data_IF_341803360027
#
_entry.id   IF_341803360027
#
_cell.length_a   1.000
_cell.length_b   1.000
_cell.length_c   1.000
_cell.angle_alpha   90.00
_cell.angle_beta   90.00
_cell.angle_gamma   90.00
#
_symmetry.space_group_name_H-M   'P 1'
#
loop_
_entity.id
_entity.type
_entity.pdbx_description
1 polymer ?
#
# COMPACT_ATOMS: atom_id res chain seq x y z
N UNK A 1 34.26 10.65 6.36
CA UNK A 1 33.14 9.88 6.65
C UNK A 1 32.26 9.64 5.86
N UNK A 2 31.27 8.51 5.73
CA UNK A 2 30.37 8.02 4.97
C UNK A 2 29.08 8.47 6.25
N UNK A 3 27.67 8.62 5.80
CA UNK A 3 27.01 8.88 7.06
C UNK A 3 26.61 7.65 7.53
N UNK A 4 25.84 7.84 8.94
CA UNK A 4 25.19 6.30 8.89
C UNK A 4 23.78 6.03 8.38
N UNK A 5 23.38 5.25 7.79
CA UNK A 5 22.40 4.40 7.56
C UNK A 5 21.97 3.20 8.17
N UNK A 6 20.76 3.12 8.39
CA UNK A 6 19.81 2.28 8.97
C UNK A 6 19.96 1.33 7.29
N UNK A 7 19.93 -0.62 7.38
CA UNK A 7 19.50 -1.23 6.96
C UNK A 7 18.50 -1.46 7.17
N UNK A 8 16.93 -2.04 6.65
CA UNK A 8 16.20 -3.05 7.09
C UNK A 8 16.46 -4.62 6.63
N UNK A 9 17.07 -5.55 7.13
CA UNK A 9 16.66 -7.14 6.17
C UNK A 9 15.57 -7.63 6.74
N UNK A 10 15.00 -8.68 5.91
CA UNK A 10 14.44 -9.82 6.16
C UNK A 10 15.12 -11.15 5.82
N UNK A 11 14.95 -11.98 6.50
CA UNK A 11 15.56 -13.10 6.69
C UNK A 11 14.56 -14.23 7.25
N UNK A 12 13.63 -15.07 6.59
CA UNK A 12 13.28 -15.88 6.70
C UNK A 12 14.24 -17.14 7.89
N UNK A 13 13.45 -17.57 9.02
CA UNK A 13 14.05 -18.19 9.78
C UNK A 13 14.78 -19.58 8.88
N UNK A 14 14.17 -20.13 7.90
CA UNK A 14 14.16 -21.15 7.21
C UNK A 14 15.28 -20.96 5.86
N UNK A 15 15.43 -19.45 5.39
CA UNK A 15 16.43 -19.39 4.71
C UNK A 15 17.58 -18.71 4.38
N UNK A 16 18.42 -19.78 3.84
CA UNK A 16 19.90 -19.26 3.84
C UNK A 16 20.40 -17.81 3.89
N UNK A 17 19.64 -17.28 2.75
CA UNK A 17 20.14 -15.84 2.93
C UNK A 17 19.20 -14.79 2.91
N UNK A 18 18.97 -13.65 3.14
CA UNK A 18 18.03 -12.63 2.98
C UNK A 18 17.32 -12.01 1.75
N UNK A 19 16.04 -12.24 2.06
CA UNK A 19 15.15 -12.17 1.22
C UNK A 19 14.48 -10.93 0.83
N UNK A 20 15.08 -10.17 1.70
CA UNK A 20 14.58 -8.18 1.64
C UNK A 20 15.20 -7.75 2.12
N UNK A 21 15.71 -6.25 1.60
CA UNK A 21 16.72 -5.28 1.72
C UNK A 21 15.64 -4.09 1.21
N UNK A 22 15.87 -2.72 2.70
CA UNK A 22 15.40 -1.75 2.52
C UNK A 22 16.16 -0.85 3.48
N UNK A 23 16.31 0.37 2.55
CA UNK A 23 16.91 1.38 2.90
C UNK A 23 16.18 2.49 3.35
N UNK A 24 15.51 2.67 3.98
CA UNK A 24 14.95 4.14 4.64
C UNK A 24 15.74 5.15 4.37
N UNK A 25 15.01 6.11 4.82
CA UNK A 25 15.32 7.67 4.83
C UNK A 25 14.76 8.52 5.87
N UNK A 26 14.84 7.55 7.04
CA UNK A 26 13.90 7.61 8.39
C UNK A 26 15.06 8.10 9.16
N UNK A 27 14.94 9.36 10.65
CA UNK A 27 15.72 9.20 11.18
C UNK A 27 16.21 7.77 11.80
N UNK A 28 17.35 7.59 12.40
CA UNK A 28 17.90 6.45 13.15
C UNK A 28 16.65 5.60 14.62
N UNK A 29 16.17 7.30 14.54
CA UNK A 29 15.25 6.56 16.16
C UNK A 29 13.97 6.35 15.98
N UNK A 30 13.68 6.19 14.57
CA UNK A 30 12.33 5.52 13.65
C UNK A 30 12.13 4.04 14.84
N UNK A 31 11.11 4.05 15.19
CA UNK A 31 10.71 2.25 15.38
C UNK A 31 11.04 0.76 14.64
N UNK A 32 11.68 0.24 14.78
CA UNK A 32 11.71 -1.18 13.98
C UNK A 32 10.37 -1.05 13.23
N UNK A 33 9.05 -1.56 14.38
CA UNK A 33 8.34 -1.60 13.91
C UNK A 33 7.66 -1.10 12.55
N UNK A 34 7.08 0.68 12.90
CA UNK A 34 7.43 1.24 11.80
C UNK A 34 8.31 1.18 10.53
N UNK A 35 9.42 1.01 10.56
CA UNK A 35 10.13 0.37 9.25
C UNK A 35 9.70 -1.03 8.99
N UNK A 36 8.90 -1.83 9.62
CA UNK A 36 8.84 -3.13 8.96
C UNK A 36 7.14 -2.78 8.58
N UNK A 37 6.74 -2.07 8.62
CA UNK A 37 5.03 -1.59 8.24
C UNK A 37 5.49 -0.74 7.07
N UNK A 38 6.11 0.27 7.11
CA UNK A 38 6.44 0.61 5.94
C UNK A 38 7.12 -0.11 4.66
N UNK A 39 7.99 -1.07 4.79
CA UNK A 39 8.78 -1.92 3.94
C UNK A 39 7.72 -3.11 3.35
N UNK A 40 6.58 -3.13 3.84
CA UNK A 40 5.63 -4.25 3.71
C UNK A 40 4.50 -3.36 3.33
N UNK A 41 4.23 -2.10 3.05
CA UNK A 41 2.83 -1.91 2.64
C UNK A 41 2.89 -2.04 1.08
N UNK A 42 4.26 -2.48 0.22
CA UNK A 42 3.61 -2.55 -1.07
C UNK A 42 3.15 -3.90 -1.49
N UNK A 43 2.63 -4.66 -0.57
CA UNK A 43 1.60 -5.59 -0.83
C UNK A 43 0.46 -4.75 -0.89
N UNK A 44 -0.24 -4.15 0.42
CA UNK A 44 -0.93 -3.61 0.34
C UNK A 44 -1.44 -2.52 -0.64
N UNK A 45 -0.50 -1.76 -1.06
CA UNK A 45 -0.33 -1.25 -2.53
C UNK A 45 -0.88 -1.73 -3.59
N UNK A 46 -0.49 -2.98 -3.93
CA UNK A 46 -0.86 -4.19 -5.25
C UNK A 46 -2.74 -4.34 -4.81
N UNK A 47 -2.52 -4.97 -3.54
CA UNK A 47 -4.10 -5.35 -3.32
C UNK A 47 -4.76 -4.16 -3.13
N UNK A 48 -4.60 -3.13 -2.85
CA UNK A 48 -5.75 -1.93 -3.05
C UNK A 48 -5.27 -1.71 -4.74
N UNK A 49 -4.91 -1.40 -5.31
CA UNK A 49 -4.73 -1.44 -6.34
C UNK A 49 -5.36 -2.15 -7.43
N UNK A 50 -5.49 -3.40 -7.52
CA UNK A 50 -6.35 -4.88 -7.56
C UNK A 50 -7.86 -4.06 -7.41
N UNK A 51 -8.11 -3.65 -6.88
CA UNK A 51 -9.61 -3.51 -6.11
C UNK A 51 -9.87 -2.22 -6.90
N UNK A 52 -8.79 -1.04 -7.05
CA UNK A 52 -9.83 -0.13 -7.54
C UNK A 52 -9.57 -0.22 -9.42
N UNK A 53 -8.89 -1.09 -10.01
CA UNK A 53 -8.71 -1.70 -11.32
C UNK A 53 -10.26 -2.15 -11.54
N UNK A 54 -9.95 -3.61 -10.97
CA UNK A 54 -10.95 -4.62 -11.48
C UNK A 54 -12.04 -4.70 -10.49
N UNK A 55 -12.73 -4.06 -9.11
CA UNK A 55 -13.24 -4.26 -8.50
C UNK A 55 -14.35 -2.64 -8.89
N UNK A 56 -13.61 -1.67 -9.19
CA UNK A 56 -14.51 -0.09 -8.92
C UNK A 56 -13.85 0.06 -10.46
N UNK A 57 -13.71 -0.17 -11.54
CA UNK A 57 -13.45 0.05 -13.17
C UNK A 57 -12.28 1.37 -13.43
N UNK A 58 -11.08 1.35 -12.37
CA UNK A 58 -9.87 2.54 -12.59
C UNK A 58 -10.00 2.19 -14.20
N UNK A 59 -9.82 1.09 -14.89
CA UNK A 59 -9.00 1.42 -16.35
C UNK A 59 -10.79 1.28 -17.06
N UNK A 60 -11.41 1.49 -16.92
CA UNK A 60 -12.97 1.54 -17.57
C UNK A 60 -13.32 3.05 -18.21
N UNK A 61 -12.40 4.00 -17.96
CA UNK A 61 -13.02 4.99 -18.69
C UNK A 61 -12.19 5.15 -20.32
N UNK A 62 -13.42 5.06 -21.24
CA UNK A 62 -13.15 5.09 -22.45
C UNK A 62 -13.31 7.02 -22.75
N UNK A 63 -13.60 7.64 -22.28
CA UNK A 63 -13.45 9.10 -22.75
C UNK A 63 -12.12 9.96 -23.32
N UNK A 64 -12.18 10.81 -23.78
CA UNK A 64 -10.85 11.31 -24.63
C UNK A 64 -10.20 12.53 -23.51
N UNK A 65 -10.85 13.10 -23.02
CA UNK A 65 -10.40 14.20 -22.62
C UNK A 65 -9.84 14.22 -21.04
N UNK A 66 -8.50 14.62 -20.77
CA UNK A 66 -7.75 15.01 -19.55
C UNK A 66 -9.23 15.03 -18.25
N UNK A 67 -10.09 16.23 -18.73
CA UNK A 67 -11.15 16.77 -17.37
C UNK A 67 -11.67 15.03 -16.97
N UNK A 68 -12.36 14.58 -18.13
CA UNK A 68 -13.38 13.34 -17.83
C UNK A 68 -12.31 11.95 -17.12
N UNK A 69 -11.14 11.97 -17.73
CA UNK A 69 -10.35 10.86 -17.40
C UNK A 69 -10.21 11.15 -15.56
N UNK A 70 -9.49 12.32 -15.32
CA UNK A 70 -9.52 13.37 -13.92
C UNK A 70 -10.40 12.84 -13.18
N UNK A 71 -11.89 13.14 -13.26
CA UNK A 71 -13.17 13.13 -12.61
C UNK A 71 -13.14 11.43 -12.83
N UNK A 72 -13.21 10.43 -13.72
CA UNK A 72 -13.31 9.40 -13.46
C UNK A 72 -12.25 8.57 -11.71
N UNK A 73 -11.14 8.67 -12.24
CA UNK A 73 -10.17 8.38 -11.53
C UNK A 73 -10.28 9.33 -9.87
N UNK A 74 -11.08 10.07 -10.13
CA UNK A 74 -11.31 10.69 -8.45
C UNK A 74 -12.39 10.30 -8.29
N UNK A 75 -13.42 9.97 -8.78
CA UNK A 75 -14.81 9.12 -8.13
C UNK A 75 -14.37 7.66 -7.80
N UNK A 76 -13.73 6.96 -8.53
CA UNK A 76 -13.22 5.40 -8.47
C UNK A 76 -11.89 5.46 -7.03
N UNK A 77 -10.96 6.73 -6.60
CA UNK A 77 -10.19 6.90 -5.51
C UNK A 77 -11.24 6.95 -4.42
N UNK A 78 -12.16 7.87 -4.37
CA UNK A 78 -13.23 8.19 -3.29
C UNK A 78 -14.25 7.07 -3.12
N UNK A 79 -14.77 6.31 -4.25
CA UNK A 79 -15.40 5.10 -3.75
C UNK A 79 -14.18 3.93 -3.29
N UNK A 80 -13.32 3.73 -3.33
CA UNK A 80 -12.53 3.20 -2.83
C UNK A 80 -12.25 3.57 -0.77
N UNK A 81 -12.01 4.87 -0.88
CA UNK A 81 -11.73 5.28 0.20
C UNK A 81 -12.68 5.06 1.32
N UNK A 82 -14.07 4.86 0.94
CA UNK A 82 -15.36 4.93 1.29
C UNK A 82 -15.43 2.95 1.68
N UNK A 83 -15.48 2.36 0.42
CA UNK A 83 -15.62 0.73 1.09
C UNK A 83 -14.26 0.44 2.16
N UNK A 84 -13.30 0.92 1.64
CA UNK A 84 -11.98 0.56 2.95
C UNK A 84 -12.51 1.73 4.56
N UNK A 85 -12.88 2.78 4.33
CA UNK A 85 -13.68 2.79 5.98
C UNK A 85 -14.79 2.19 6.21
N UNK A 86 -15.73 1.66 5.55
CA UNK A 86 -16.69 0.90 5.89
C UNK A 86 -16.16 -0.83 6.33
N UNK A 87 -15.00 -0.93 6.00
CA UNK A 87 -14.11 -2.37 6.11
C UNK A 87 -13.83 -1.92 7.67
N UNK A 88 -12.75 -1.05 8.32
CA UNK A 88 -12.62 -0.17 9.64
C UNK A 88 -13.38 -0.06 10.77
N UNK A 89 -14.81 0.17 10.03
CA UNK A 89 -16.30 0.17 10.90
C UNK A 89 -17.16 -0.64 9.92
N UNK A 90 -17.48 -2.02 10.50
CA UNK A 90 -18.06 -3.28 10.07
C UNK A 90 -19.04 -2.74 11.17
N UNK A 91 -20.66 -2.93 10.37
CA UNK A 91 -21.63 -2.74 11.43
C UNK A 91 -22.11 -4.26 12.20
N UNK A 92 -21.83 -5.22 11.49
CA UNK A 92 -21.63 -6.37 12.25
C UNK A 92 -20.40 -7.20 12.22
N UNK A 93 -19.78 -7.75 13.12
CA UNK A 93 -18.29 -8.39 13.28
C UNK A 93 -18.45 -9.46 12.15
N UNK A 94 -17.59 -9.24 11.44
CA UNK A 94 -17.04 -10.39 9.94
C UNK A 94 -17.19 -12.08 10.70
N UNK A 95 -17.36 -13.08 10.57
CA UNK A 95 -17.61 -14.31 10.93
C UNK A 95 -16.41 -14.48 10.57
N UNK A 96 -15.71 -15.75 11.79
CA UNK A 96 -14.20 -15.88 11.72
C UNK A 96 -14.13 -16.95 10.78
#
# INVERSE_FOLDING_TARGET
>A
MLPLRTLLIEQPAEAAEPTGYWVPNLPVTTPVADLVRWAKMRWRIEHDYRELKHGLGLDHFEGRTWRGWHHHVTLVTAAQAFLTLRRLDPKAPMPA
#
